data_IF_680809292974
#
_entry.id   IF_680809292974
#
_cell.length_a   1.000
_cell.length_b   1.000
_cell.length_c   1.000
_cell.angle_alpha   90.00
_cell.angle_beta   90.00
_cell.angle_gamma   90.00
#
_symmetry.space_group_name_H-M   'P 1'
#
loop_
_entity.id
_entity.type
_entity.pdbx_description
1 polymer ?
#
# COMPACT_ATOMS: atom_id res chain seq x y z
N UNK A 1 -3.51 40.34 -29.87
CA UNK A 1 -3.94 39.72 -29.68
C UNK A 1 -3.30 38.89 -28.81
N UNK A 2 -3.86 38.11 -27.56
CA UNK A 2 -2.80 37.43 -26.72
C UNK A 2 -2.98 36.01 -27.05
N UNK A 3 -2.36 35.18 -26.92
CA UNK A 3 -1.83 33.40 -26.86
C UNK A 3 -2.36 32.89 -25.58
N UNK A 4 -3.63 32.86 -24.90
CA UNK A 4 -3.74 31.78 -23.84
C UNK A 4 -3.30 30.49 -23.86
N UNK A 5 -1.90 30.62 -23.36
CA UNK A 5 -1.28 29.22 -22.76
C UNK A 5 -2.46 28.14 -22.23
N UNK A 6 -2.63 27.43 -22.58
CA UNK A 6 -3.34 26.42 -21.24
C UNK A 6 -2.71 26.12 -19.95
N UNK A 7 -3.13 27.05 -19.04
CA UNK A 7 -1.71 26.21 -17.91
C UNK A 7 -2.26 25.18 -17.71
N UNK A 8 -1.42 24.31 -17.76
CA UNK A 8 -1.72 22.82 -17.25
C UNK A 8 -1.45 22.77 -15.85
N UNK A 9 -2.96 22.68 -15.01
CA UNK A 9 -2.86 22.50 -13.70
C UNK A 9 -1.48 22.15 -13.15
N UNK A 10 -1.15 22.41 -12.77
CA UNK A 10 0.18 21.42 -11.50
C UNK A 10 -0.89 21.10 -10.58
N UNK A 11 -1.66 20.20 -10.59
CA UNK A 11 -2.11 19.63 -9.33
C UNK A 11 -2.51 18.35 -9.76
N UNK A 12 -1.73 17.71 -9.43
CA UNK A 12 -1.62 16.24 -9.72
C UNK A 12 -0.72 15.52 -9.01
N UNK A 13 0.04 16.15 -7.99
CA UNK A 13 1.05 15.04 -7.30
C UNK A 13 1.30 15.02 -5.95
N UNK A 14 0.04 15.37 -5.17
CA UNK A 14 0.15 15.22 -3.57
C UNK A 14 -1.11 14.03 -2.79
N UNK A 15 -1.12 13.14 -4.25
CA UNK A 15 -1.89 11.98 -3.51
C UNK A 15 -1.71 11.53 -2.91
N UNK A 16 -2.06 11.33 -1.38
CA UNK A 16 -1.60 10.62 -0.20
C UNK A 16 -1.82 9.10 -1.09
N UNK A 17 -0.68 8.07 -1.16
CA UNK A 17 -0.48 6.72 -0.93
C UNK A 17 -1.10 6.03 -0.01
N UNK A 18 -1.43 4.86 -0.26
CA UNK A 18 -1.42 3.86 0.83
C UNK A 18 -0.03 2.70 0.15
N UNK A 19 0.86 2.46 0.72
CA UNK A 19 2.04 1.68 0.14
C UNK A 19 1.88 0.41 1.56
N UNK A 20 2.07 -1.03 1.06
CA UNK A 20 1.68 -2.38 1.90
C UNK A 20 4.05 -2.48 1.68
N UNK A 21 4.47 -2.31 2.41
CA UNK A 21 6.01 -3.22 2.71
C UNK A 21 5.84 -4.23 3.11
N UNK A 22 6.77 -4.99 2.45
CA UNK A 22 6.77 -6.91 2.77
C UNK A 22 8.40 -6.69 2.77
N UNK A 23 8.64 -7.99 3.73
CA UNK A 23 9.72 -7.69 3.64
C UNK A 23 10.03 -9.10 2.26
N UNK A 24 11.67 -8.70 1.36
CA UNK A 24 12.19 -9.65 0.29
C UNK A 24 12.24 -10.81 0.38
N UNK A 25 11.80 -11.93 0.13
CA UNK A 25 12.32 -13.68 -0.02
C UNK A 25 13.61 -13.90 0.24
N UNK A 26 14.47 -12.84 -0.34
CA UNK A 26 16.17 -12.91 -0.37
C UNK A 26 16.81 -12.18 0.54
N UNK A 27 16.05 -11.34 1.25
CA UNK A 27 17.10 -10.26 2.37
C UNK A 27 16.04 -9.72 3.55
N UNK A 28 16.90 -10.07 4.90
CA UNK A 28 15.82 -9.34 5.69
C UNK A 28 15.64 -7.90 5.98
N UNK A 29 16.98 -7.12 5.01
CA UNK A 29 17.58 -5.94 5.27
C UNK A 29 16.23 -4.66 4.18
N UNK A 30 16.05 -5.74 2.94
CA UNK A 30 15.10 -5.49 1.34
C UNK A 30 13.47 -5.38 2.02
N UNK A 31 12.95 -3.97 1.68
CA UNK A 31 10.93 -3.85 1.80
C UNK A 31 10.73 -4.16 0.23
N UNK A 32 9.55 -4.87 -0.23
CA UNK A 32 9.04 -4.88 -1.38
C UNK A 32 7.63 -3.98 -0.80
N UNK A 33 7.75 -2.85 -2.20
CA UNK A 33 6.32 -1.78 -1.76
C UNK A 33 5.53 -2.15 -3.05
N UNK A 34 4.24 -2.07 -2.27
CA UNK A 34 2.98 -2.41 -3.26
C UNK A 34 2.17 -1.26 -2.83
N UNK A 35 1.35 -0.86 -3.97
CA UNK A 35 0.48 0.72 -3.64
C UNK A 35 -1.11 -0.07 -3.01
N UNK A 36 -1.14 0.78 -2.39
CA UNK A 36 -2.86 0.15 -2.07
C UNK A 36 -4.33 0.62 -2.56
N UNK A 37 -5.35 0.84 -2.99
CA UNK A 37 -6.30 1.23 -3.79
C UNK A 37 -7.08 1.89 -2.20
N UNK A 38 -7.18 2.10 -1.03
CA UNK A 38 -7.81 2.47 -0.22
C UNK A 38 -6.65 2.90 1.36
N UNK A 39 -7.18 3.54 2.11
CA UNK A 39 -6.54 4.38 3.49
C UNK A 39 -5.71 3.20 3.94
N UNK A 40 -4.48 3.48 4.54
CA UNK A 40 -3.91 2.37 5.53
C UNK A 40 -4.63 1.93 6.79
N UNK A 41 -5.65 2.55 6.85
CA UNK A 41 -7.47 2.44 8.78
C UNK A 41 -7.95 1.38 7.65
N UNK A 42 -8.20 1.16 6.35
CA UNK A 42 -8.93 0.14 5.76
C UNK A 42 -8.50 -1.06 5.73
N UNK A 43 -7.30 -1.21 6.63
CA UNK A 43 -6.73 -2.57 6.33
C UNK A 43 -6.66 -3.72 7.60
N UNK A 44 -6.58 -4.58 7.52
CA UNK A 44 -5.93 -5.16 8.99
C UNK A 44 -4.80 -6.06 8.70
N UNK A 45 -4.10 -6.13 9.40
CA UNK A 45 -2.87 -6.94 9.26
C UNK A 45 -2.67 -7.96 10.26
N UNK A 46 -3.25 -8.84 9.94
CA UNK A 46 -2.83 -10.04 11.04
C UNK A 46 -1.66 -10.98 10.81
N UNK A 47 -0.72 -11.17 11.91
CA UNK A 47 -0.16 -12.29 12.11
C UNK A 47 -0.56 -13.69 12.05
N UNK A 48 0.75 -14.32 11.39
CA UNK A 48 -0.32 -16.05 10.95
C UNK A 48 -0.64 -16.70 12.28
N UNK A 49 -1.73 -16.72 12.19
CA UNK A 49 -2.17 -17.61 13.08
C UNK A 49 -2.06 -19.43 12.81
N UNK A 50 -2.99 -19.39 11.83
CA UNK A 50 -3.20 -20.84 11.11
C UNK A 50 -1.83 -21.32 10.15
N UNK A 51 -1.15 -21.12 9.85
CA UNK A 51 -0.21 -21.43 8.56
C UNK A 51 1.14 -20.57 8.51
N UNK A 52 1.29 -19.23 9.68
CA UNK A 52 2.27 -18.77 10.03
C UNK A 52 3.06 -17.78 9.13
N UNK A 53 1.62 -17.58 8.11
CA UNK A 53 1.79 -16.42 6.87
C UNK A 53 0.99 -15.41 7.61
N UNK A 54 1.34 -14.20 7.21
CA UNK A 54 0.79 -13.10 7.74
C UNK A 54 0.10 -12.37 6.58
N UNK A 55 -1.00 -11.84 6.43
CA UNK A 55 -1.99 -11.64 5.82
C UNK A 55 -2.89 -10.03 6.10
N UNK A 56 -2.72 -9.52 5.24
CA UNK A 56 -3.73 -8.12 5.04
C UNK A 56 -5.26 -8.41 4.68
N UNK A 57 -5.85 -8.08 5.02
CA UNK A 57 -7.64 -7.77 4.84
C UNK A 57 -7.85 -6.76 4.31
N UNK A 58 -8.47 -6.10 3.48
CA UNK A 58 -9.76 -5.31 3.61
C UNK A 58 -10.60 -5.56 4.38
N UNK A 59 -10.66 -4.14 5.39
CA UNK A 59 -12.23 -4.50 6.25
C UNK A 59 -13.37 -3.99 5.17
N UNK A 60 -13.26 -3.38 3.98
CA UNK A 60 -14.21 -3.00 3.61
C UNK A 60 -15.14 -4.20 2.93
N UNK A 61 -14.75 -4.85 2.38
CA UNK A 61 -15.30 -6.19 2.07
C UNK A 61 -14.63 -7.39 2.23
N UNK A 62 -13.98 -7.50 2.68
CA UNK A 62 -13.15 -8.81 3.53
C UNK A 62 -12.52 -9.74 2.58
N UNK A 63 -11.85 -8.91 2.03
CA UNK A 63 -10.59 -9.35 0.78
C UNK A 63 -9.38 -9.44 1.32
N UNK A 64 -8.60 -10.35 1.17
CA UNK A 64 -7.27 -10.61 1.36
C UNK A 64 -6.05 -10.01 0.51
N UNK A 65 -5.99 -9.48 0.55
CA UNK A 65 -4.98 -8.62 -0.69
C UNK A 65 -3.48 -8.87 -0.24
N UNK A 66 -3.42 -9.73 0.51
CA UNK A 66 -1.94 -10.11 0.82
C UNK A 66 -1.76 -11.27 1.96
N UNK A 67 -1.11 -12.56 1.27
CA UNK A 67 -0.82 -13.44 1.93
C UNK A 67 0.41 -13.99 2.29
N UNK A 68 1.26 -13.79 3.18
CA UNK A 68 2.86 -13.80 2.94
C UNK A 68 3.93 -13.95 4.16
N UNK A 69 5.14 -14.09 3.89
CA UNK A 69 6.27 -13.06 4.65
C UNK A 69 5.79 -12.20 5.24
N UNK A 70 6.39 -12.37 6.47
CA UNK A 70 6.20 -10.69 7.81
C UNK A 70 7.35 -10.74 8.58
N UNK A 71 7.07 -9.69 9.17
CA UNK A 71 6.14 -8.77 9.43
C UNK A 71 5.71 -7.68 8.46
N UNK A 72 4.67 -7.24 7.69
CA UNK A 72 4.31 -6.46 6.96
C UNK A 72 3.75 -5.29 7.79
N UNK A 73 3.78 -3.70 6.98
CA UNK A 73 3.61 -2.77 7.31
C UNK A 73 3.02 -2.26 6.01
N UNK A 74 1.80 -0.90 6.76
CA UNK A 74 0.51 -0.17 6.16
C UNK A 74 1.10 0.98 6.87
N UNK A 75 1.68 1.85 5.48
CA UNK A 75 1.70 3.54 5.37
C UNK A 75 1.28 4.29 4.64
N UNK A 76 0.92 5.75 4.95
CA UNK A 76 0.73 6.84 3.94
C UNK A 76 1.78 7.42 3.37
N UNK A 77 1.93 7.47 2.12
CA UNK A 77 3.01 7.89 1.65
C UNK A 77 2.41 9.04 0.57
#
# INVERSE_FOLDING_TARGET
MNRDNPSMSQTDFFSERTTLYTPAWYSDKTREERELPLSPADYKVSPGDVDDRWTVTSLKDGTVVYSGIGPVEIRRT
#
